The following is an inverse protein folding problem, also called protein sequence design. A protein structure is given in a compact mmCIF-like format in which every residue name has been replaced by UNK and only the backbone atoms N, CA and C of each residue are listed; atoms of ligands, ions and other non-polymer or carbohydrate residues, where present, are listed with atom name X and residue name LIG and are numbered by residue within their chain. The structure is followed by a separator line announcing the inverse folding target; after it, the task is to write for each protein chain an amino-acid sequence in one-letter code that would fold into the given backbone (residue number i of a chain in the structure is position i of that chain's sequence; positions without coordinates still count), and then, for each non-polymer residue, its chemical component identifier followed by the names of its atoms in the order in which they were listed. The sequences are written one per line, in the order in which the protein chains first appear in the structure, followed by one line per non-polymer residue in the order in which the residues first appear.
data_IF_165297445418
#
_entry.id   IF_165297445418
#
_cell.length_a   1.000
_cell.length_b   1.000
_cell.length_c   1.000
_cell.angle_alpha   90.00
_cell.angle_beta   90.00
_cell.angle_gamma   90.00
#
_symmetry.space_group_name_H-M   'P 1'
#
loop_
_entity.id
_entity.type
_entity.pdbx_description
1 polymer ?
#
# COMPACT_ATOMS: atom_id res chain seq x y z
N UNK A 1 9.69 6.42 -15.38
CA UNK A 1 9.60 6.65 -14.08
C UNK A 1 7.94 6.01 -13.66
N UNK A 2 8.11 5.35 -12.45
CA UNK A 2 7.08 4.36 -12.13
C UNK A 2 5.60 5.16 -11.68
N UNK A 3 4.76 4.89 -12.10
CA UNK A 3 3.41 5.34 -12.00
C UNK A 3 2.81 4.57 -10.66
N UNK A 4 2.09 5.58 -9.62
CA UNK A 4 1.45 4.93 -8.57
C UNK A 4 0.11 4.39 -8.96
N UNK A 5 -0.42 3.30 -9.00
CA UNK A 5 -1.88 2.41 -9.05
C UNK A 5 -2.76 3.43 -9.13
N UNK A 6 -2.85 3.84 -7.60
CA UNK A 6 -3.70 5.03 -7.32
C UNK A 6 -3.83 5.94 -7.43
N UNK A 7 -4.89 6.84 -8.19
CA UNK A 7 -4.87 8.18 -8.14
C UNK A 7 -6.12 8.63 -7.01
N UNK A 8 -5.28 9.57 -6.17
CA UNK A 8 -5.34 10.26 -5.20
C UNK A 8 -7.12 10.74 -5.42
N UNK A 9 -6.91 11.92 -5.93
CA UNK A 9 -7.51 12.97 -6.44
C UNK A 9 -8.54 12.88 -7.27
N UNK A 10 -8.74 11.53 -7.89
CA UNK A 10 -9.80 11.04 -9.26
C UNK A 10 -10.82 10.03 -7.70
N UNK A 11 -10.16 9.50 -6.92
CA UNK A 11 -11.16 9.04 -5.33
C UNK A 11 -11.37 9.94 -4.77
N UNK A 12 -11.08 11.21 -4.52
CA UNK A 12 -11.47 12.22 -4.09
C UNK A 12 -12.52 13.20 -4.53
N UNK A 13 -12.37 13.23 -5.68
CA UNK A 13 -13.45 13.57 -6.81
C UNK A 13 -14.43 12.43 -6.89
N UNK A 14 -14.69 11.04 -7.02
CA UNK A 14 -15.51 10.37 -6.92
C UNK A 14 -16.48 10.07 -5.83
N UNK A 15 -15.72 10.33 -4.95
CA UNK A 15 -16.33 10.30 -3.20
C UNK A 15 -17.52 11.88 -3.15
N UNK A 16 -16.78 12.76 -3.64
CA UNK A 16 -17.71 14.07 -3.70
C UNK A 16 -18.71 13.82 -4.52
N UNK A 17 -18.31 13.35 -5.95
CA UNK A 17 -19.57 13.19 -6.63
C UNK A 17 -20.61 12.59 -6.74
N UNK A 18 -19.88 11.41 -6.00
CA UNK A 18 -21.38 10.42 -5.72
C UNK A 18 -21.84 10.19 -4.23
N UNK A 19 -21.60 11.44 -3.11
CA UNK A 19 -21.94 11.12 -1.66
C UNK A 19 -21.56 10.38 -1.11
N UNK A 20 -20.01 9.71 -0.96
CA UNK A 20 -20.46 8.72 -0.70
C UNK A 20 -18.78 8.44 0.45
N UNK A 21 -18.68 7.72 1.02
CA UNK A 21 -17.11 7.79 1.57
C UNK A 21 -16.48 6.70 0.94
N UNK A 22 -15.07 7.21 0.48
CA UNK A 22 -13.83 5.91 -0.17
C UNK A 22 -12.74 6.24 0.76
N UNK A 23 -12.70 4.67 1.37
CA UNK A 23 -11.35 4.70 1.77
C UNK A 23 -10.45 4.37 0.84
N UNK A 24 -8.95 5.01 0.54
CA UNK A 24 -8.03 4.40 0.06
C UNK A 24 -6.65 3.74 0.50
N UNK A 25 -6.18 2.69 -0.07
CA UNK A 25 -5.81 1.72 0.42
C UNK A 25 -4.12 2.69 0.05
N UNK A 26 -3.10 1.74 1.18
CA UNK A 26 -1.43 2.34 0.63
C UNK A 26 -1.21 0.75 0.55
N UNK A 27 0.11 0.57 -0.19
CA UNK A 27 0.56 -1.10 -0.21
C UNK A 27 1.66 -1.46 -1.17
N UNK A 28 1.88 -2.56 -1.74
CA UNK A 28 2.26 -3.18 -2.81
C UNK A 28 1.78 -4.41 -3.16
N UNK A 29 1.24 -5.08 -4.46
CA UNK A 29 0.67 -6.16 -4.46
C UNK A 29 1.66 -7.00 -5.03
N UNK A 30 1.03 -8.13 -5.13
CA UNK A 30 1.74 -9.11 -5.40
C UNK A 30 3.74 -8.63 -6.84
N UNK A 31 4.45 -9.28 -6.48
CA UNK A 31 5.72 -9.30 -7.10
C UNK A 31 5.71 -8.96 -8.70
N UNK A 32 4.92 -9.50 -9.13
CA UNK A 32 4.69 -9.17 -10.58
C UNK A 32 4.46 -8.07 -11.31
N UNK A 33 3.85 -7.27 -10.27
CA UNK A 33 3.58 -5.75 -10.91
C UNK A 33 4.42 -4.84 -10.35
N UNK A 34 5.85 -5.42 -9.82
CA UNK A 34 6.52 -4.41 -8.97
C UNK A 34 7.88 -3.84 -9.88
N UNK A 35 8.44 -2.71 -9.75
CA UNK A 35 8.87 -1.49 -10.15
C UNK A 35 10.85 -2.61 -10.06
N UNK A 36 11.54 -3.07 -10.39
CA UNK A 36 12.75 -3.62 -10.09
C UNK A 36 13.23 -2.56 -9.00
N UNK A 37 12.81 -1.33 -9.13
CA UNK A 37 13.51 -0.32 -8.04
C UNK A 37 13.63 -0.20 -6.25
N UNK A 38 12.33 -1.48 -6.42
CA UNK A 38 11.71 -1.82 -4.99
C UNK A 38 12.70 -3.09 -4.66
N UNK A 39 13.62 -3.82 -4.94
CA UNK A 39 14.34 -4.68 -4.29
C UNK A 39 15.33 -4.18 -3.65
N UNK A 40 15.93 -2.86 -3.32
CA UNK A 40 16.49 -2.32 -2.54
C UNK A 40 16.19 -1.91 -1.57
N UNK A 41 14.78 -1.75 -0.82
CA UNK A 41 13.93 -1.48 0.06
C UNK A 41 14.08 -2.41 1.25
N UNK A 42 14.42 -1.81 2.58
CA UNK A 42 14.36 -2.77 3.47
C UNK A 42 12.63 -2.74 4.34
N UNK A 43 12.12 -3.43 5.10
CA UNK A 43 10.83 -3.76 6.35
C UNK A 43 10.68 -1.86 6.71
N UNK A 44 11.67 -1.32 7.18
CA UNK A 44 11.90 0.26 7.59
C UNK A 44 11.36 0.97 7.03
N UNK A 45 12.14 0.90 5.71
CA UNK A 45 11.88 2.16 4.78
C UNK A 45 10.80 1.78 3.83
N UNK A 46 10.29 0.92 3.88
CA UNK A 46 8.73 0.09 3.00
C UNK A 46 7.71 0.61 4.27
N UNK A 47 7.52 0.50 5.73
CA UNK A 47 6.90 1.17 6.75
C UNK A 47 7.37 2.25 6.53
N UNK A 48 7.96 3.43 6.47
CA UNK A 48 7.83 4.58 6.57
C UNK A 48 7.49 5.36 5.41
N UNK A 49 7.63 4.73 4.53
CA UNK A 49 6.65 5.22 3.16
C UNK A 49 4.70 5.08 3.11
N UNK A 50 4.98 3.98 3.93
CA UNK A 50 3.07 3.91 4.35
C UNK A 50 2.71 4.59 5.13
N UNK A 51 3.34 5.29 6.16
CA UNK A 51 3.30 6.17 7.34
C UNK A 51 3.18 7.28 6.71
N UNK A 52 3.99 7.93 5.91
CA UNK A 52 3.89 9.00 4.89
C UNK A 52 2.43 8.89 4.01
N UNK A 53 2.00 8.09 3.64
CA UNK A 53 1.54 8.08 2.70
C UNK A 53 -0.18 8.27 3.73
N UNK A 54 -0.03 7.83 4.57
CA UNK A 54 -1.04 7.72 5.61
C UNK A 54 -1.38 9.48 6.92
N UNK A 55 -0.33 9.79 6.92
CA UNK A 55 -0.18 10.43 7.98
C UNK A 55 0.05 11.99 7.06
N UNK A 56 0.58 11.95 6.01
CA UNK A 56 1.32 13.41 5.31
C UNK A 56 0.68 13.53 3.69
N UNK A 57 0.12 12.39 3.10
CA UNK A 57 -0.71 12.41 2.19
C UNK A 57 0.22 11.75 1.22
N UNK A 58 -0.46 10.58 0.06
CA UNK A 58 -0.27 9.86 -0.79
C UNK A 58 0.51 10.88 -1.98
N UNK A 59 1.48 10.81 -2.62
CA UNK A 59 1.95 10.50 -3.86
C UNK A 59 1.69 12.18 -4.43
N UNK A 60 2.87 12.85 -3.55
CA UNK A 60 2.12 14.58 -4.32
C UNK A 60 1.17 15.20 -3.88
N UNK A 61 0.03 14.16 -3.56
CA UNK A 61 -1.37 14.76 -2.97
C UNK A 61 -1.88 14.93 -1.27
N UNK A 62 -2.67 15.91 -1.11
CA UNK A 62 -2.80 16.27 0.75
C UNK A 62 -3.95 14.59 0.86
N UNK A 63 -4.50 14.08 -0.21
CA UNK A 63 -5.07 12.77 -0.07
C UNK A 63 -4.29 11.47 0.88
N UNK A 64 -4.66 11.19 2.02
CA UNK A 64 -4.25 10.28 3.04
C UNK A 64 -5.16 8.70 2.96
N UNK A 65 -3.95 7.84 2.77
CA UNK A 65 -4.41 6.44 2.77
C UNK A 65 -5.07 6.33 4.65
N UNK A 66 -6.68 5.56 4.37
CA UNK A 66 -6.72 4.93 5.77
C UNK A 66 -6.74 3.66 6.06
N UNK A 67 -6.48 2.83 4.89
CA UNK A 67 -6.15 1.25 5.48
C UNK A 67 -4.75 0.97 4.73
N UNK A 68 -3.94 0.02 5.37
CA UNK A 68 -2.56 -0.59 4.78
C UNK A 68 -3.38 -2.14 3.85
N UNK A 69 -2.62 -1.67 2.75
CA UNK A 69 -3.44 -2.99 1.53
C UNK A 69 -3.87 -2.57 0.44
N UNK A 70 -4.39 -3.38 -0.13
CA UNK A 70 -4.24 -4.44 -0.27
C UNK A 70 -2.59 -4.74 -0.27
N UNK A 71 -2.03 -5.83 0.43
CA UNK A 71 -0.99 -6.65 0.44
C UNK A 71 -0.72 -7.65 -0.22
N UNK A 72 -0.18 -8.01 -1.75
CA UNK A 72 0.36 -8.98 -1.97
C UNK A 72 1.07 -10.24 -1.60
N UNK A 73 0.39 -11.13 -1.84
CA UNK A 73 0.95 -12.30 -1.50
C UNK A 73 0.80 -13.65 -2.08
N UNK A 74 1.97 -14.29 -2.73
CA UNK A 74 2.09 -15.11 -3.45
C UNK A 74 1.71 -16.33 -2.85
N UNK A 75 1.50 -17.65 -4.08
CA UNK A 75 2.08 -18.79 -2.86
C UNK A 75 2.60 -19.84 -3.90
N UNK A 76 4.14 -20.00 -2.99
CA UNK A 76 5.11 -19.72 -2.30
C UNK A 76 4.95 -17.75 -2.37
N UNK A 77 5.39 -17.17 -0.61
CA UNK A 77 5.85 -15.60 -1.02
C UNK A 77 7.34 -15.65 -1.54
N UNK A 78 7.56 -14.48 -2.26
CA UNK A 78 8.83 -14.32 -2.84
C UNK A 78 9.54 -13.75 -1.69
N UNK A 79 10.71 -13.72 -1.43
CA UNK A 79 11.32 -12.76 -0.55
C UNK A 79 11.15 -11.07 -0.47
N UNK A 80 10.83 -10.77 -1.26
CA UNK A 80 10.08 -9.22 -1.73
C UNK A 80 8.49 -9.10 -1.10
N UNK A 81 7.74 -10.40 -1.13
CA UNK A 81 6.31 -10.26 -0.59
C UNK A 81 6.96 -10.34 0.93
N UNK A 82 7.48 -11.42 1.41
CA UNK A 82 7.63 -11.00 2.52
C UNK A 82 8.39 -9.81 3.32
N UNK A 83 9.07 -9.27 2.45
CA UNK A 83 9.86 -7.85 3.21
C UNK A 83 8.78 -6.71 2.99
N UNK A 84 7.82 -7.14 1.97
CA UNK A 84 6.26 -5.98 2.35
C UNK A 84 5.61 -6.52 2.95
N UNK A 85 5.20 -7.49 3.58
CA UNK A 85 4.65 -7.54 4.94
C UNK A 85 5.37 -7.18 6.24
N UNK A 86 6.60 -7.50 6.39
CA UNK A 86 7.08 -6.93 7.47
C UNK A 86 6.82 -5.48 7.49
N UNK A 87 7.23 -4.58 6.36
CA UNK A 87 7.21 -3.31 6.37
C UNK A 87 5.62 -3.06 6.50
N UNK A 88 4.99 -4.06 6.27
CA UNK A 88 3.22 -3.62 6.31
C UNK A 88 2.86 -3.57 7.99
N UNK A 89 3.50 -4.83 8.78
CA UNK A 89 3.02 -5.29 9.54
C UNK A 89 3.57 -3.98 10.64
N UNK A 90 5.00 -3.56 10.39
CA UNK A 90 5.73 -2.58 11.18
C UNK A 90 5.06 -1.17 11.02
N UNK A 91 4.03 -0.65 9.98
CA UNK A 91 3.22 0.30 10.01
C UNK A 91 2.03 0.71 10.85
N UNK A 92 1.46 -0.98 10.82
CA UNK A 92 0.64 -1.59 11.67
C UNK A 92 0.74 -0.62 12.89
N UNK A 93 2.15 -1.57 13.55
CA UNK A 93 2.28 -1.04 14.93
C UNK A 93 2.38 0.11 15.55
N UNK A 94 2.49 0.93 14.71
CA UNK A 94 2.95 2.54 14.32
C UNK A 94 1.31 3.48 14.37
N UNK A 95 0.87 2.82 13.45
CA UNK A 95 -0.19 3.96 13.15
C UNK A 95 -1.86 3.11 13.48
N UNK A 96 -2.14 2.03 14.37
CA UNK A 96 -2.86 1.33 14.32
C UNK A 96 -4.23 0.88 13.28
N UNK A 97 -3.24 0.87 12.45
CA UNK A 97 -4.69 0.84 10.93
C UNK A 97 -4.92 -0.43 10.60
N UNK A 98 -5.74 -0.68 10.00
CA UNK A 98 -6.42 -1.80 9.62
C UNK A 98 -5.03 -2.34 8.58
N UNK A 99 -4.78 -3.77 8.51
CA UNK A 99 -4.10 -4.08 7.31
C UNK A 99 -4.74 -5.34 6.55
N UNK A 100 -4.90 -5.24 5.23
CA UNK A 100 -5.75 -6.09 4.14
C UNK A 100 -4.75 -6.73 3.73
N UNK A 101 -5.04 -8.13 3.27
CA UNK A 101 -3.82 -9.24 2.78
C UNK A 101 -4.74 -9.68 1.24
N UNK A 102 -3.79 -9.76 0.10
CA UNK A 102 -4.26 -10.57 -0.95
C UNK A 102 -3.84 -11.64 -0.84
N UNK A 103 -4.33 -12.90 -0.50
CA UNK A 103 -3.50 -13.98 -0.49
C UNK A 103 -3.55 -14.98 -1.04
N UNK A 104 -2.44 -15.75 -1.04
CA UNK A 104 -1.94 -16.32 -2.22
C UNK A 104 -2.95 -17.46 -3.01
N UNK A 105 -3.23 -18.17 -3.66
CA UNK A 105 -4.04 -18.86 -4.45
C UNK A 105 -3.43 -20.55 -4.55
N UNK A 106 -4.05 -21.19 -3.73
CA UNK A 106 -3.79 -22.32 -3.89
C UNK A 106 -4.12 -23.22 -5.06
N UNK A 107 -3.36 -23.61 -6.27
CA UNK A 107 -4.36 -24.47 -7.17
C UNK A 107 -5.70 -25.40 -6.32
#
# INVERSE_FOLDING_TARGET
MWRPASRPLGLAEASRRADVHVVMGCGRYVDDYKAPENAARTGETLAAALLGQMHKGAWGTSVRAGIIGEIGCQAAWTPMEQRVMEGAVLAVQQSEAALTVHPGRHP
#
